data_IF_180120711973
#
_entry.id   IF_180120711973
#
_cell.length_a   1.000
_cell.length_b   1.000
_cell.length_c   1.000
_cell.angle_alpha   90.00
_cell.angle_beta   90.00
_cell.angle_gamma   90.00
#
_symmetry.space_group_name_H-M   'P 1'
#
loop_
_entity.id
_entity.type
_entity.pdbx_description
1 polymer ?
#
# COMPACT_ATOMS: atom_id res chain seq x y z
N UNK A 1 19.56 -7.98 35.18
CA UNK A 1 20.27 -7.17 34.21
C UNK A 1 20.91 -5.77 34.25
N UNK A 2 21.82 -5.46 33.36
CA UNK A 2 23.22 -4.40 33.49
C UNK A 2 22.30 -3.42 33.16
N UNK A 3 22.09 -2.23 33.82
CA UNK A 3 21.66 -0.63 33.77
C UNK A 3 22.31 -0.72 31.93
N UNK A 4 20.99 -0.01 31.48
CA UNK A 4 21.42 -0.15 30.21
C UNK A 4 20.35 1.57 29.92
N UNK A 5 20.99 2.33 28.93
CA UNK A 5 20.28 3.28 28.67
C UNK A 5 19.99 3.57 26.98
N UNK A 6 18.81 3.67 26.61
CA UNK A 6 18.78 3.39 25.12
C UNK A 6 18.26 4.84 24.37
N UNK A 7 18.94 5.42 23.58
CA UNK A 7 18.54 6.83 22.92
C UNK A 7 18.57 6.96 21.47
N UNK A 8 17.27 7.23 20.95
CA UNK A 8 17.61 7.18 19.40
C UNK A 8 17.22 8.87 19.35
N UNK A 9 18.38 10.01 18.22
CA UNK A 9 18.74 10.96 18.29
C UNK A 9 19.16 11.35 17.13
N UNK A 10 19.46 12.40 16.80
CA UNK A 10 19.80 12.62 15.10
C UNK A 10 21.14 13.15 15.16
N UNK A 11 21.81 13.20 14.22
CA UNK A 11 23.11 13.74 14.15
C UNK A 11 22.92 15.49 13.97
N UNK A 12 23.41 16.15 14.64
CA UNK A 12 23.42 17.22 14.22
C UNK A 12 24.59 17.79 13.03
N UNK A 13 24.54 18.57 12.86
CA UNK A 13 25.48 19.19 11.65
C UNK A 13 26.09 20.88 12.15
N UNK A 14 27.38 20.82 11.51
CA UNK A 14 27.72 22.08 12.18
C UNK A 14 28.80 22.16 11.27
N UNK A 15 29.28 23.12 10.79
CA UNK A 15 30.57 23.64 9.74
C UNK A 15 30.12 22.40 8.22
N UNK A 16 29.20 21.85 8.20
CA UNK A 16 29.33 21.13 7.29
C UNK A 16 29.84 19.58 7.49
N UNK A 17 29.84 19.36 8.93
CA UNK A 17 30.18 18.02 9.45
C UNK A 17 29.17 17.60 10.49
N UNK A 18 28.69 16.06 10.08
CA UNK A 18 28.26 15.39 11.03
C UNK A 18 28.72 15.57 12.50
N UNK A 19 27.61 15.68 13.92
CA UNK A 19 28.10 15.22 14.93
C UNK A 19 27.09 14.47 15.82
N UNK A 20 27.14 13.72 16.53
CA UNK A 20 26.73 12.86 17.69
C UNK A 20 27.08 13.72 19.18
N UNK A 21 26.45 14.14 19.73
CA UNK A 21 26.16 14.91 20.83
C UNK A 21 25.34 14.20 21.51
N UNK A 22 25.79 13.91 22.80
CA UNK A 22 25.69 13.12 24.12
C UNK A 22 25.71 14.10 25.01
N UNK A 23 24.49 13.83 26.22
CA UNK A 23 24.98 15.11 27.37
C UNK A 23 23.70 14.19 28.72
N UNK A 24 24.24 14.82 29.51
CA UNK A 24 23.05 14.47 31.26
C UNK A 24 22.92 13.25 31.76
N UNK A 25 21.91 12.94 32.63
CA UNK A 25 21.85 11.65 33.41
C UNK A 25 21.41 10.21 32.70
N UNK A 26 21.50 10.72 31.41
CA UNK A 26 21.41 9.21 30.60
C UNK A 26 23.04 8.71 30.72
N UNK A 27 23.52 9.20 30.68
CA UNK A 27 25.40 8.67 30.71
C UNK A 27 25.57 8.46 31.66
N UNK A 28 25.38 9.87 32.98
CA UNK A 28 25.86 9.79 34.22
C UNK A 28 25.62 8.38 35.35
N UNK A 29 24.10 8.04 34.43
CA UNK A 29 23.69 6.79 35.24
C UNK A 29 24.27 5.56 34.67
N UNK A 30 25.45 5.56 33.61
CA UNK A 30 26.17 4.58 33.64
C UNK A 30 27.27 4.08 34.05
N UNK A 31 28.29 4.92 34.79
CA UNK A 31 29.17 4.75 34.98
C UNK A 31 30.31 6.28 34.47
N UNK A 32 29.19 6.56 33.63
CA UNK A 32 30.43 8.04 32.54
C UNK A 32 30.40 9.38 32.99
N UNK A 33 31.18 9.58 33.27
CA UNK A 33 31.60 10.70 34.42
C UNK A 33 32.83 11.76 33.34
N UNK A 34 32.78 13.26 33.48
CA UNK A 34 33.19 13.82 33.04
C UNK A 34 34.65 13.65 33.28
N UNK A 35 35.84 13.69 32.38
CA UNK A 35 37.24 13.33 32.24
C UNK A 35 37.84 11.84 32.37
N UNK A 36 36.76 10.78 32.00
CA UNK A 36 37.07 9.70 31.62
C UNK A 36 37.73 9.34 29.81
N UNK A 37 38.34 8.77 29.35
CA UNK A 37 38.77 8.71 28.45
C UNK A 37 38.47 7.46 27.57
N UNK A 38 37.67 7.78 26.21
CA UNK A 38 37.29 6.46 25.45
C UNK A 38 37.79 6.50 24.09
N UNK A 39 38.01 5.30 23.64
CA UNK A 39 38.52 5.34 22.04
C UNK A 39 37.11 4.60 21.10
N UNK A 40 37.34 5.00 20.05
CA UNK A 40 35.93 4.30 19.13
C UNK A 40 36.67 3.15 18.57
N UNK A 41 35.63 2.73 18.15
CA UNK A 41 36.23 1.45 17.10
C UNK A 41 34.71 0.76 16.24
N UNK A 42 35.34 0.56 14.54
CA UNK A 42 33.92 -0.33 14.20
C UNK A 42 33.47 -1.46 15.14
N UNK A 43 32.00 -1.72 14.71
CA UNK A 43 31.33 -2.53 15.23
C UNK A 43 31.81 -3.87 14.15
N UNK A 44 32.17 -4.86 14.53
CA UNK A 44 32.38 -6.43 13.99
C UNK A 44 31.14 -6.68 13.78
N UNK A 45 30.88 -7.67 12.34
CA UNK A 45 29.44 -8.24 11.95
C UNK A 45 28.60 -7.58 11.08
N UNK A 46 27.66 -7.87 11.47
CA UNK A 46 26.17 -7.23 10.47
C UNK A 46 25.67 -6.02 11.03
N UNK A 47 25.88 -5.58 11.99
CA UNK A 47 25.36 -3.86 12.39
C UNK A 47 26.27 -3.01 12.62
N UNK A 48 26.28 -2.56 10.65
CA UNK A 48 27.08 -1.17 10.58
C UNK A 48 26.75 -0.23 11.65
N UNK A 49 28.37 0.08 12.74
CA UNK A 49 27.97 1.03 13.40
C UNK A 49 29.34 1.31 14.28
N UNK A 50 29.28 2.29 15.39
CA UNK A 50 30.39 2.54 16.23
C UNK A 50 30.49 2.05 17.34
N UNK A 51 30.84 1.83 18.16
CA UNK A 51 30.98 1.33 19.68
C UNK A 51 32.36 2.89 20.28
N UNK A 52 31.80 3.07 21.01
CA UNK A 52 32.79 4.10 22.22
C UNK A 52 33.04 3.12 23.29
N UNK A 53 34.38 2.52 23.35
CA UNK A 53 35.09 2.16 24.65
C UNK A 53 35.56 2.68 25.72
N UNK A 54 35.25 2.76 27.21
CA UNK A 54 35.92 4.13 27.52
C UNK A 54 37.17 3.12 28.60
N UNK A 55 38.03 3.64 28.79
CA UNK A 55 39.80 3.26 28.81
C UNK A 55 40.42 4.16 29.33
N UNK A 56 41.67 3.44 30.43
CA UNK A 56 42.29 4.84 30.80
C UNK A 56 43.08 6.06 29.84
N UNK A 57 43.72 5.51 28.68
CA UNK A 57 44.41 5.69 27.69
C UNK A 57 43.63 6.16 26.07
N UNK A 58 42.44 5.94 26.25
CA UNK A 58 41.95 6.41 25.10
C UNK A 58 42.11 8.04 24.55
N UNK A 59 42.17 7.67 23.14
CA UNK A 59 42.45 9.58 22.78
C UNK A 59 41.39 10.79 22.99
N UNK A 60 40.32 9.77 23.12
CA UNK A 60 39.07 11.50 23.55
C UNK A 60 38.92 11.44 24.95
N UNK A 61 38.50 12.54 25.48
CA UNK A 61 37.71 12.65 27.15
C UNK A 61 36.48 13.35 26.85
N UNK A 62 35.73 12.65 27.89
CA UNK A 62 34.20 13.64 28.25
C UNK A 62 34.36 14.61 28.78
N UNK A 63 33.87 15.33 28.00
CA UNK A 63 33.41 16.97 28.57
C UNK A 63 32.52 16.91 28.88
N UNK A 64 32.56 18.09 29.88
CA UNK A 64 31.90 18.77 31.05
C UNK A 64 30.60 19.84 30.72
N UNK A 65 29.09 19.21 31.19
CA UNK A 65 28.29 20.54 31.53
C UNK A 65 27.76 21.53 32.48
N UNK A 66 27.70 22.33 32.88
CA UNK A 66 27.60 22.71 34.39
C UNK A 66 26.10 22.99 33.89
N UNK A 67 25.36 22.67 34.45
CA UNK A 67 23.65 23.39 35.28
C UNK A 67 23.44 23.39 36.49
N UNK A 68 23.71 24.90 36.67
CA UNK A 68 23.81 25.31 38.26
C UNK A 68 24.97 24.54 38.69
N UNK A 69 24.57 23.61 40.19
CA UNK A 69 25.76 23.87 40.65
C UNK A 69 26.09 21.92 40.17
N UNK A 70 25.36 21.25 39.32
CA UNK A 70 25.91 19.86 38.99
C UNK A 70 26.55 19.78 37.58
N UNK A 71 27.26 19.34 37.60
CA UNK A 71 27.91 18.69 36.15
C UNK A 71 27.49 17.66 35.76
N UNK A 72 27.44 17.34 34.17
CA UNK A 72 27.02 16.63 33.20
C UNK A 72 27.62 16.06 32.60
N UNK A 73 28.17 14.57 32.16
CA UNK A 73 29.18 14.10 30.87
C UNK A 73 29.09 14.92 29.96
N UNK A 74 29.44 15.40 28.91
CA UNK A 74 29.00 15.22 27.75
C UNK A 74 29.96 14.11 26.46
N UNK A 75 29.01 13.65 25.77
CA UNK A 75 30.25 13.17 24.86
C UNK A 75 30.05 13.70 23.57
N UNK A 76 31.10 14.51 22.56
CA UNK A 76 30.97 14.98 21.42
C UNK A 76 31.56 14.20 20.62
N UNK A 77 31.16 13.75 19.56
CA UNK A 77 31.79 13.07 18.87
C UNK A 77 31.64 13.83 17.14
N UNK A 78 32.87 14.76 17.03
CA UNK A 78 32.72 15.49 15.40
C UNK A 78 33.79 14.66 14.82
N UNK A 79 33.66 14.05 14.01
CA UNK A 79 34.63 13.68 12.90
C UNK A 79 33.78 12.79 11.78
N UNK A 80 34.66 12.23 10.52
CA UNK A 80 34.81 11.34 9.63
C UNK A 80 34.70 10.24 9.91
N UNK A 81 34.73 9.75 11.35
CA UNK A 81 34.62 8.29 11.38
C UNK A 81 33.22 8.17 11.65
N UNK A 82 32.11 9.27 12.04
CA UNK A 82 30.91 8.79 12.51
C UNK A 82 30.44 8.57 11.04
N UNK A 83 30.78 9.99 9.96
CA UNK A 83 30.21 10.13 8.67
C UNK A 83 31.01 8.96 7.79
N UNK A 84 31.71 8.05 8.02
CA UNK A 84 32.39 6.93 7.29
C UNK A 84 31.74 5.84 7.33
N UNK A 85 31.38 5.58 8.50
CA UNK A 85 30.49 4.59 9.50
C UNK A 85 29.25 4.21 9.31
N UNK A 86 28.99 5.86 9.28
CA UNK A 86 26.98 5.87 9.38
C UNK A 86 26.37 6.52 7.90
N UNK A 87 27.30 6.96 7.22
CA UNK A 87 26.95 7.61 5.91
C UNK A 87 26.05 8.84 5.87
N UNK A 88 25.43 9.11 4.77
CA UNK A 88 24.31 10.29 4.95
C UNK A 88 23.50 10.20 5.98
N UNK A 89 23.41 8.72 7.71
CA UNK A 89 22.34 8.83 8.16
C UNK A 89 22.06 10.37 8.81
N UNK A 90 20.82 10.39 9.64
CA UNK A 90 20.20 11.47 9.88
C UNK A 90 20.26 11.25 11.35
N UNK A 91 19.72 10.20 11.42
CA UNK A 91 19.18 9.20 12.77
C UNK A 91 19.66 8.24 13.28
N UNK A 92 20.33 8.17 15.02
CA UNK A 92 21.04 7.10 15.09
C UNK A 92 20.41 6.12 16.75
N UNK A 93 20.45 5.27 16.61
CA UNK A 93 20.22 4.18 18.07
C UNK A 93 21.45 4.37 18.88
N UNK A 94 21.27 4.96 20.29
CA UNK A 94 22.79 4.77 20.94
C UNK A 94 22.36 3.73 22.25
N UNK A 95 23.21 3.17 22.48
CA UNK A 95 23.04 1.99 23.50
C UNK A 95 24.09 2.25 24.19
N UNK A 96 23.59 2.67 25.55
CA UNK A 96 25.13 3.31 26.62
C UNK A 96 24.76 2.26 27.56
N UNK A 97 25.88 1.54 28.08
CA UNK A 97 26.05 0.69 29.03
C UNK A 97 27.25 1.13 30.07
N UNK A 98 27.44 0.37 30.97
CA UNK A 98 29.01 0.60 32.13
C UNK A 98 29.79 0.04 31.13
N UNK A 99 31.04 0.95 30.61
CA UNK A 99 32.17 0.81 29.68
C UNK A 99 32.18 0.78 28.60
N UNK A 100 30.92 1.24 28.04
CA UNK A 100 30.73 1.24 26.49
C UNK A 100 29.49 2.12 26.14
N UNK A 101 29.75 2.29 24.93
CA UNK A 101 28.36 3.28 24.03
C UNK A 101 28.15 2.56 22.91
N UNK A 102 27.29 1.74 22.38
CA UNK A 102 26.81 1.58 20.57
C UNK A 102 26.34 2.12 19.99
N UNK A 103 26.90 2.90 19.15
CA UNK A 103 26.30 4.06 17.98
C UNK A 103 25.58 2.90 16.75
N UNK A 104 24.49 2.86 16.52
CA UNK A 104 24.45 2.22 15.32
C UNK A 104 23.12 3.11 14.70
N UNK A 105 22.47 2.73 12.98
CA UNK A 105 22.05 3.70 12.65
C UNK A 105 20.72 3.34 13.20
N UNK A 106 19.29 4.13 12.95
CA UNK A 106 18.11 4.15 13.39
C UNK A 106 17.66 2.90 12.42
N UNK A 107 17.00 2.06 13.28
CA UNK A 107 15.92 1.20 12.33
C UNK A 107 15.12 1.20 11.36
N UNK A 108 14.65 2.45 11.26
CA UNK A 108 13.94 2.78 10.37
C UNK A 108 15.11 3.49 8.76
N UNK A 109 16.24 3.79 8.95
CA UNK A 109 16.85 4.19 8.38
C UNK A 109 17.65 2.90 7.49
N UNK A 110 18.05 2.26 8.54
CA UNK A 110 18.35 1.09 8.09
C UNK A 110 17.72 -0.34 7.35
N UNK A 111 15.92 -0.27 7.86
CA UNK A 111 14.97 -0.84 7.14
C UNK A 111 14.96 -0.11 5.78
N UNK A 112 15.23 1.48 5.56
CA UNK A 112 14.99 1.92 3.87
C UNK A 112 16.58 1.58 3.07
N UNK A 113 17.78 1.43 3.93
CA UNK A 113 18.99 1.20 3.23
C UNK A 113 18.28 -0.72 2.87
N UNK A 114 17.97 -1.20 3.61
CA UNK A 114 18.27 -2.70 3.40
C UNK A 114 16.54 -2.81 1.83
N UNK A 115 15.65 -2.55 2.36
CA UNK A 115 14.84 -2.25 1.06
C UNK A 115 15.38 -2.00 -0.19
N UNK A 116 15.83 -0.85 -0.08
CA UNK A 116 16.57 0.03 -1.35
C UNK A 116 17.90 -0.97 -2.07
N UNK A 117 18.40 -1.65 -1.21
CA UNK A 117 19.97 -2.67 -1.75
C UNK A 117 18.91 -3.76 -2.31
N UNK A 118 18.00 -4.72 -1.66
CA UNK A 118 17.38 -5.86 -1.83
C UNK A 118 16.19 -5.34 -3.40
N UNK A 119 15.95 -4.36 -3.38
CA UNK A 119 15.14 -4.53 -4.50
C UNK A 119 16.28 -3.91 -5.87
N UNK A 120 17.33 -3.29 -5.51
CA UNK A 120 18.34 -2.78 -6.75
C UNK A 120 18.83 -4.58 -7.31
N UNK A 121 19.20 -5.21 -5.84
CA UNK A 121 20.17 -6.50 -6.55
C UNK A 121 18.87 -7.45 -6.96
N UNK A 122 17.59 -7.22 -6.87
CA UNK A 122 16.67 -8.23 -7.79
C UNK A 122 16.55 -7.87 -8.96
N UNK A 123 16.29 -5.89 -9.18
CA UNK A 123 16.49 -5.72 -10.67
C UNK A 123 17.27 -6.09 -11.18
N UNK A 124 18.51 -5.86 -10.93
CA UNK A 124 19.47 -6.24 -11.54
C UNK A 124 20.17 -8.01 -12.03
N UNK A 125 19.58 -8.44 -11.01
CA UNK A 125 19.37 -10.09 -11.28
C UNK A 125 18.08 -10.56 -12.51
N UNK A 126 17.17 -9.58 -12.23
CA UNK A 126 16.19 -9.65 -13.37
C UNK A 126 15.17 -10.79 -12.72
N UNK A 127 15.34 -10.54 -11.12
CA UNK A 127 14.26 -11.67 -10.71
C UNK A 127 13.06 -11.11 -10.16
N UNK A 128 11.99 -11.60 -9.93
CA UNK A 128 10.30 -11.33 -9.61
C UNK A 128 10.44 -10.41 -8.35
N UNK A 129 9.64 -9.40 -8.78
CA UNK A 129 9.33 -8.48 -7.59
C UNK A 129 8.55 -9.04 -6.84
N UNK A 130 8.74 -9.81 -5.24
CA UNK A 130 8.10 -10.33 -4.47
C UNK A 130 6.95 -9.22 -3.98
N UNK A 131 5.55 -9.94 -3.71
CA UNK A 131 4.20 -9.02 -3.78
C UNK A 131 3.71 -9.56 -2.43
N UNK A 132 3.54 -9.13 -1.63
CA UNK A 132 2.00 -9.30 -0.97
C UNK A 132 1.38 -9.00 -0.93
N UNK A 133 -0.62 -9.37 -0.66
CA UNK A 133 -1.58 -8.96 -0.81
C UNK A 133 -2.25 -8.71 0.38
N UNK A 134 -3.23 -7.73 0.60
CA UNK A 134 -3.65 -7.83 2.04
C UNK A 134 -5.53 -7.41 1.78
N UNK A 135 -6.45 -7.56 1.56
CA UNK A 135 -7.77 -7.47 1.41
C UNK A 135 -8.09 -8.20 -0.17
N UNK A 136 -7.11 -9.05 -0.47
CA UNK A 136 -7.24 -9.65 -1.35
C UNK A 136 -8.58 -10.00 -2.32
N UNK A 137 -9.73 -10.24 -1.65
CA UNK A 137 -10.99 -10.46 -2.28
C UNK A 137 -10.43 -11.87 -2.86
N UNK A 138 -11.06 -11.28 -4.69
CA UNK A 138 -10.92 -12.37 -5.49
C UNK A 138 -9.58 -12.29 -5.90
N UNK A 139 -8.65 -11.31 -5.55
CA UNK A 139 -7.47 -11.13 -6.34
C UNK A 139 -7.40 -10.54 -7.57
N UNK A 140 -8.07 -9.73 -7.77
CA UNK A 140 -8.63 -8.86 -9.23
C UNK A 140 -7.23 -7.03 -9.18
N UNK A 141 -7.26 -6.80 -7.98
CA UNK A 141 -6.35 -5.79 -7.87
C UNK A 141 -5.02 -6.18 -8.24
N UNK A 142 -4.60 -7.45 -7.49
CA UNK A 142 -2.99 -7.70 -7.62
C UNK A 142 -2.80 -8.46 -9.22
N UNK A 143 -4.05 -9.28 -9.66
CA UNK A 143 -4.00 -9.29 -10.65
C UNK A 143 -3.67 -8.13 -11.89
N UNK A 144 -4.30 -7.19 -11.75
CA UNK A 144 -4.28 -6.15 -12.48
C UNK A 144 -2.66 -6.11 -12.21
N UNK A 145 -1.92 -5.62 -11.14
CA UNK A 145 -0.87 -5.02 -10.67
C UNK A 145 0.23 -6.16 -11.37
N UNK A 146 -0.17 -7.16 -11.45
CA UNK A 146 1.15 -8.23 -11.86
C UNK A 146 1.26 -7.84 -13.47
N UNK A 147 -0.01 -8.46 -14.09
CA UNK A 147 -0.17 -8.06 -15.63
C UNK A 147 0.65 -6.79 -16.07
N UNK A 148 0.57 -5.62 -15.19
CA UNK A 148 1.33 -4.27 -15.56
C UNK A 148 2.46 -4.21 -15.42
N UNK A 149 3.40 -5.12 -14.73
CA UNK A 149 4.35 -5.07 -13.63
C UNK A 149 5.52 -6.17 -15.26
N UNK A 150 4.80 -7.09 -15.25
CA UNK A 150 4.82 -8.24 -16.52
C UNK A 150 5.23 -7.23 -18.00
N UNK A 151 3.86 -6.77 -18.39
CA UNK A 151 3.91 -5.53 -19.16
C UNK A 151 5.16 -4.67 -19.52
N UNK A 152 5.28 -4.20 -18.54
CA UNK A 152 6.82 -3.26 -18.41
C UNK A 152 7.94 -4.22 -18.69
N UNK A 153 7.57 -5.88 -18.31
CA UNK A 153 9.23 -6.21 -18.57
C UNK A 153 10.06 -6.40 -16.92
N UNK A 154 8.95 -6.83 -15.99
CA UNK A 154 8.76 -6.49 -14.75
C UNK A 154 8.70 -8.05 -13.99
N UNK A 155 9.09 -8.80 -14.04
CA UNK A 155 8.75 -9.84 -13.58
C UNK A 155 7.84 -10.06 -12.02
N UNK A 156 6.75 -10.96 -11.96
CA UNK A 156 6.50 -10.90 -10.62
C UNK A 156 5.83 -11.93 -10.24
N UNK A 157 5.93 -12.29 -8.47
CA UNK A 157 5.47 -12.93 -8.44
C UNK A 157 4.70 -12.97 -6.35
N UNK A 158 3.61 -13.51 -6.29
CA UNK A 158 3.16 -13.56 -5.28
C UNK A 158 3.14 -14.30 -4.28
N UNK A 159 3.92 -13.51 -3.36
CA UNK A 159 4.47 -14.35 -2.41
C UNK A 159 3.48 -15.18 -1.03
N UNK A 160 2.51 -13.74 -0.64
CA UNK A 160 1.44 -14.24 0.11
C UNK A 160 0.14 -13.46 -0.39
N UNK A 161 -1.04 -14.10 0.11
CA UNK A 161 -2.17 -13.24 0.26
C UNK A 161 -3.09 -13.12 1.31
N UNK A 162 -3.33 -12.44 1.86
CA UNK A 162 -4.42 -12.59 3.43
C UNK A 162 -5.91 -12.21 2.76
N UNK A 163 -7.15 -13.05 2.76
CA UNK A 163 -8.15 -12.62 2.34
C UNK A 163 -9.08 -13.01 4.17
N UNK A 164 -10.36 -12.16 4.51
CA UNK A 164 -10.87 -13.06 5.81
C UNK A 164 -12.11 -13.76 5.00
N UNK A 165 -12.56 -13.44 3.76
CA UNK A 165 -13.52 -14.62 3.45
C UNK A 165 -12.84 -15.95 2.49
N UNK A 166 -12.91 -16.80 3.36
CA UNK A 166 -12.58 -18.14 2.38
C UNK A 166 -13.33 -18.42 1.45
N UNK A 167 -14.33 -17.88 1.19
CA UNK A 167 -15.14 -17.91 -0.30
C UNK A 167 -14.43 -16.84 -1.39
N UNK A 168 -13.88 -16.22 -1.08
CA UNK A 168 -12.99 -15.61 -2.19
C UNK A 168 -11.64 -15.67 -1.95
N UNK A 169 -11.54 -15.41 -1.38
CA UNK A 169 -9.83 -16.92 -1.10
C UNK A 169 -10.18 -18.01 -2.02
N UNK A 170 -11.03 -18.63 -1.95
CA UNK A 170 -11.08 -20.15 -2.78
C UNK A 170 -11.09 -20.08 -4.35
N UNK A 171 -12.05 -18.80 -4.45
CA UNK A 171 -12.57 -18.67 -5.56
C UNK A 171 -10.73 -17.59 -6.71
N UNK A 172 -10.32 -17.56 -6.17
CA UNK A 172 -8.82 -16.70 -6.27
C UNK A 172 -8.07 -18.14 -6.36
N UNK A 173 -7.87 -18.64 -5.50
CA UNK A 173 -7.09 -19.77 -5.97
C UNK A 173 -7.68 -20.61 -7.06
N UNK A 174 -9.01 -20.68 -7.23
CA UNK A 174 -9.19 -21.55 -7.97
C UNK A 174 -8.81 -21.22 -9.70
N UNK A 175 -9.05 -19.66 -9.88
CA UNK A 175 -8.71 -19.21 -10.72
C UNK A 175 -7.91 -17.63 -10.98
N UNK A 176 -7.17 -17.32 -10.60
CA UNK A 176 -6.26 -16.50 -10.29
C UNK A 176 -4.55 -17.16 -10.88
N UNK A 177 -4.44 -16.76 -12.07
CA UNK A 177 -3.21 -17.38 -12.11
C UNK A 177 -2.02 -17.19 -11.45
N UNK A 178 -1.57 -15.57 -11.02
CA UNK A 178 -1.09 -15.18 -10.59
C UNK A 178 -0.30 -15.85 -9.10
N UNK A 179 -0.98 -17.00 -8.74
CA UNK A 179 -0.63 -17.79 -7.57
C UNK A 179 0.50 -19.10 -8.13
N UNK A 180 1.36 -19.12 -7.59
CA UNK A 180 2.41 -19.70 -7.65
C UNK A 180 2.46 -21.18 -6.59
N UNK A 181 3.08 -22.53 -6.80
CA UNK A 181 3.27 -23.64 -5.99
C UNK A 181 3.67 -23.04 -4.05
N UNK A 182 4.41 -22.26 -4.25
CA UNK A 182 5.24 -21.50 -2.66
C UNK A 182 4.64 -20.19 -2.52
N UNK A 183 3.71 -19.39 -3.03
CA UNK A 183 2.83 -18.98 -2.52
C UNK A 183 1.90 -19.30 -1.39
N UNK A 184 2.19 -18.33 -0.24
CA UNK A 184 0.85 -18.41 0.73
C UNK A 184 -0.11 -17.17 1.09
N UNK A 185 -1.19 -18.83 1.13
CA UNK A 185 -2.69 -18.29 1.43
C UNK A 185 -3.10 -18.55 2.51
N UNK A 186 -3.75 -17.20 3.13
CA UNK A 186 -3.94 -16.40 4.53
C UNK A 186 -5.36 -15.88 4.76
N UNK A 187 -6.30 -17.47 5.03
CA UNK A 187 -7.30 -17.07 5.54
C UNK A 187 -7.43 -16.39 6.65
N UNK A 188 -8.12 -15.16 7.34
CA UNK A 188 -8.07 -14.51 8.37
C UNK A 188 -8.26 -13.14 8.32
N UNK A 189 -8.94 -12.50 9.28
CA UNK A 189 -8.84 -11.12 10.00
C UNK A 189 -7.49 -10.57 9.52
N UNK A 190 -6.79 -9.59 8.90
CA UNK A 190 -5.54 -8.72 9.20
C UNK A 190 -5.11 -8.59 10.12
N UNK A 191 -5.20 -8.34 11.30
CA UNK A 191 -5.10 -7.92 12.89
C UNK A 191 -4.85 -9.13 13.26
N UNK A 192 -5.11 -9.90 12.83
CA UNK A 192 -4.26 -11.45 13.59
C UNK A 192 -3.30 -12.55 13.24
N UNK A 193 -3.00 -11.93 12.10
CA UNK A 193 -1.71 -12.34 11.17
C UNK A 193 -0.87 -11.86 12.33
N UNK A 194 0.48 -12.75 12.48
CA UNK A 194 2.03 -13.00 12.89
C UNK A 194 2.61 -12.18 11.28
N UNK A 195 2.90 -11.01 11.19
CA UNK A 195 3.50 -10.85 9.86
C UNK A 195 5.10 -10.83 10.07
N UNK A 196 5.36 -10.95 10.73
CA UNK A 196 6.99 -11.66 11.29
C UNK A 196 7.23 -13.04 10.50
N UNK A 197 6.35 -13.52 10.84
CA UNK A 197 6.12 -15.00 10.36
C UNK A 197 6.39 -15.08 8.79
N UNK A 198 5.97 -13.86 8.11
CA UNK A 198 5.72 -14.42 6.51
C UNK A 198 7.16 -13.71 5.12
N UNK A 199 7.41 -14.39 4.98
CA UNK A 199 9.01 -13.92 3.75
C UNK A 199 8.58 -12.46 3.68
N UNK A 200 9.96 -11.74 3.46
CA UNK A 200 10.45 -10.85 2.58
C UNK A 200 9.05 -10.11 1.29
N UNK A 201 8.76 -9.25 1.47
CA UNK A 201 8.36 -8.65 0.12
C UNK A 201 8.50 -7.45 -0.49
N UNK A 202 8.42 -7.13 -1.52
CA UNK A 202 9.32 -5.54 -2.11
C UNK A 202 8.34 -4.72 -2.31
N UNK A 203 6.85 -5.29 -2.61
CA UNK A 203 5.56 -4.36 -2.94
C UNK A 203 4.37 -5.52 -1.68
N UNK A 204 3.59 -4.20 -1.59
CA UNK A 204 2.58 -4.21 -0.64
C UNK A 204 1.42 -3.99 -1.67
N UNK A 205 0.47 -4.77 -1.82
CA UNK A 205 -0.73 -4.20 -2.27
C UNK A 205 -1.99 -4.74 -1.51
N UNK A 206 -2.66 -3.70 -1.48
CA UNK A 206 -3.77 -3.61 -0.47
C UNK A 206 -5.01 -2.63 -1.10
N UNK A 207 -6.27 -3.69 -1.25
CA UNK A 207 -7.56 -3.22 -0.99
C UNK A 207 -8.34 -2.63 -0.11
N UNK A 208 -8.28 -2.17 1.09
CA UNK A 208 -8.61 -1.84 2.45
C UNK A 208 -10.10 -2.13 2.67
N UNK A 209 -11.00 -2.60 3.30
CA UNK A 209 -12.23 -2.48 3.45
C UNK A 209 -12.55 -1.07 3.18
N UNK A 210 -13.73 -0.56 2.61
CA UNK A 210 -14.24 1.24 2.66
C UNK A 210 -15.67 1.03 2.86
N UNK A 211 -15.92 0.31 3.60
CA UNK A 211 -17.50 0.25 4.06
C UNK A 211 -17.86 1.10 5.47
N UNK A 212 -16.80 1.19 5.86
CA UNK A 212 -16.61 2.73 6.46
C UNK A 212 -16.43 4.18 5.97
N UNK A 213 -15.77 4.01 4.99
CA UNK A 213 -15.49 5.31 3.69
C UNK A 213 -16.52 5.76 2.89
N UNK A 214 -17.35 4.34 2.09
CA UNK A 214 -18.34 4.78 1.46
C UNK A 214 -19.17 5.61 1.44
N UNK A 215 -20.07 6.14 0.57
CA UNK A 215 -21.12 6.75 0.68
C UNK A 215 -22.67 6.17 1.35
N UNK A 216 -22.44 4.67 0.25
CA UNK A 216 -23.55 3.74 0.68
C UNK A 216 -23.04 3.66 1.91
N UNK A 217 -21.78 3.33 2.62
CA UNK A 217 -21.78 2.69 3.41
C UNK A 217 -21.77 3.07 4.53
N UNK A 218 -21.47 4.16 4.77
CA UNK A 218 -22.32 5.59 5.83
C UNK A 218 -23.22 5.77 5.84
N UNK A 219 -24.17 5.88 4.90
CA UNK A 219 -25.20 5.89 5.36
C UNK A 219 -26.62 5.09 5.14
N UNK A 220 -25.80 3.37 5.45
CA UNK A 220 -26.42 2.13 5.76
C UNK A 220 -26.03 2.19 7.35
N UNK A 221 -24.69 2.46 7.44
CA UNK A 221 -24.37 2.47 9.24
C UNK A 221 -24.80 3.57 10.11
N UNK A 222 -25.18 4.61 9.33
CA UNK A 222 -25.48 6.04 10.24
C UNK A 222 -24.18 6.26 10.66
N UNK A 223 -23.27 6.56 10.07
CA UNK A 223 -21.42 6.78 10.52
C UNK A 223 -21.28 8.01 10.25
N UNK A 224 -21.11 9.00 10.97
CA UNK A 224 -20.23 10.97 11.60
C UNK A 224 -18.87 10.56 10.63
N UNK A 225 -18.17 9.61 11.11
CA UNK A 225 -16.79 9.24 10.79
C UNK A 225 -16.71 7.81 10.11
N UNK A 226 -15.46 7.47 9.26
CA UNK A 226 -15.05 6.15 8.79
C UNK A 226 -14.46 5.03 9.78
N UNK A 227 -13.98 5.77 10.92
CA UNK A 227 -12.98 4.87 11.80
C UNK A 227 -14.46 4.64 12.83
N UNK A 228 -15.49 4.99 12.84
CA UNK A 228 -16.95 4.32 13.93
C UNK A 228 -17.32 3.10 13.30
N UNK A 229 -16.79 2.52 12.14
CA UNK A 229 -17.53 1.16 11.66
C UNK A 229 -16.75 0.29 12.53
N UNK A 230 -17.46 -0.90 12.97
CA UNK A 230 -17.31 -1.62 13.52
C UNK A 230 -16.12 -2.82 13.41
N UNK A 231 -16.05 -3.19 12.51
CA UNK A 231 -15.37 -3.98 11.76
C UNK A 231 -14.01 -3.43 10.66
N UNK A 232 -14.34 -2.46 9.66
CA UNK A 232 -13.30 -1.62 8.59
C UNK A 232 -12.76 -0.21 9.85
N UNK A 233 -13.14 0.21 10.35
CA UNK A 233 -12.51 1.30 11.09
C UNK A 233 -11.10 1.70 11.48
N UNK A 234 -10.91 0.00 12.19
CA UNK A 234 -9.09 0.13 12.83
C UNK A 234 -8.37 -0.68 12.03
N UNK A 235 -9.17 -1.51 10.65
CA UNK A 235 -8.44 -1.97 9.56
C UNK A 235 -6.68 -1.27 9.30
N UNK A 236 -6.96 0.17 8.87
CA UNK A 236 -5.50 0.99 8.66
C UNK A 236 -4.41 0.75 9.95
N UNK A 237 -5.14 0.49 11.19
CA UNK A 237 -3.62 -0.08 12.17
C UNK A 237 -3.16 -1.51 11.80
N UNK A 238 -3.86 -2.36 11.49
CA UNK A 238 -3.50 -3.68 11.33
C UNK A 238 -2.88 -3.81 9.79
N UNK A 239 -2.98 -2.75 8.90
CA UNK A 239 -2.36 -2.30 7.45
C UNK A 239 -0.84 -1.70 7.63
N UNK A 240 -0.77 -0.86 8.87
CA UNK A 240 0.10 -0.10 8.99
C UNK A 240 1.51 -0.90 10.12
N UNK A 241 0.88 -2.16 10.64
CA UNK A 241 1.69 -3.25 11.18
C UNK A 241 2.21 -3.78 10.81
N UNK A 242 1.47 -4.13 9.32
CA UNK A 242 1.82 -5.18 8.49
C UNK A 242 3.06 -4.15 7.50
N UNK A 243 3.05 -3.24 7.41
CA UNK A 243 3.95 -2.17 6.54
C UNK A 243 5.17 -1.98 7.92
N UNK A 244 4.76 -1.88 8.68
CA UNK A 244 6.39 -1.35 9.96
C UNK A 244 6.59 -2.99 9.95
N UNK A 245 6.52 -3.98 9.79
CA UNK A 245 6.80 -5.51 10.18
C UNK A 245 7.95 -6.00 8.85
N UNK A 246 6.97 -5.74 7.85
CA UNK A 246 7.52 -6.41 6.61
C UNK A 246 8.35 -5.45 5.72
N UNK A 247 8.37 -4.52 5.70
CA UNK A 247 8.67 -3.04 5.60
C UNK A 247 9.35 -3.06 4.42
N UNK A 248 7.79 -3.16 3.30
CA UNK A 248 8.33 -3.58 1.90
C UNK A 248 8.68 -1.62 1.01
N UNK A 249 9.53 -2.01 -0.35
CA UNK A 249 10.01 -0.53 -0.92
C UNK A 249 9.20 0.10 -1.62
N UNK A 250 7.85 -0.73 -1.81
CA UNK A 250 6.70 -0.01 -2.42
C UNK A 250 5.58 -0.71 -1.53
N UNK A 251 4.60 0.42 -1.78
CA UNK A 251 3.28 0.18 -1.55
C UNK A 251 2.10 0.67 -2.30
N UNK A 252 0.95 -0.06 -2.73
CA UNK A 252 -0.16 0.32 -3.71
C UNK A 252 -1.58 0.30 -2.89
N UNK A 253 -1.99 1.41 -2.33
CA UNK A 253 -3.19 1.23 -1.65
C UNK A 253 -4.55 1.85 -2.61
N UNK A 254 -5.36 0.92 -2.41
CA UNK A 254 -6.70 1.39 -2.75
C UNK A 254 -7.53 1.61 -2.41
N UNK A 255 -8.84 2.80 -2.44
CA UNK A 255 -10.08 2.70 -1.83
C UNK A 255 -10.57 3.58 -2.55
N UNK A 256 -11.98 3.65 -1.94
CA UNK A 256 -12.78 4.80 -2.44
C UNK A 256 -12.42 6.16 -2.73
N UNK A 257 -12.59 7.07 -3.32
CA UNK A 257 -12.45 8.38 -3.15
C UNK A 257 -12.35 9.13 -1.90
N UNK A 258 -13.67 8.94 -1.59
CA UNK A 258 -13.94 9.58 -0.05
C UNK A 258 -12.73 9.35 0.97
N UNK A 259 -12.29 7.98 1.11
CA UNK A 259 -11.35 7.32 1.92
C UNK A 259 -10.26 8.36 1.75
N UNK A 260 -9.71 9.19 0.72
CA UNK A 260 -8.49 10.05 0.84
C UNK A 260 -8.84 11.11 1.89
N UNK A 261 -10.25 11.85 2.46
CA UNK A 261 -10.13 12.39 3.40
C UNK A 261 -10.75 12.09 4.58
N UNK A 262 -10.26 11.36 5.37
CA UNK A 262 -10.24 10.39 6.38
C UNK A 262 -9.43 10.76 7.29
N UNK A 263 -9.63 10.56 8.67
CA UNK A 263 -8.41 10.79 9.59
C UNK A 263 -7.55 9.46 9.72
N UNK A 264 -8.41 8.21 9.26
CA UNK A 264 -7.36 7.07 8.73
C UNK A 264 -6.44 7.40 7.83
N UNK A 265 -6.93 7.98 6.79
CA UNK A 265 -5.87 8.38 5.75
C UNK A 265 -4.92 9.19 5.84
N UNK A 266 -5.15 10.22 6.92
CA UNK A 266 -3.87 11.38 7.51
C UNK A 266 -3.18 10.76 7.92
N UNK A 267 -3.49 9.61 8.91
CA UNK A 267 -2.38 8.81 9.78
C UNK A 267 -1.56 7.81 8.62
N UNK A 268 -2.03 7.36 7.87
CA UNK A 268 -1.42 6.43 6.88
C UNK A 268 -0.38 7.20 6.35
N UNK A 269 -0.31 8.48 5.48
CA UNK A 269 0.37 9.60 4.96
C UNK A 269 1.72 10.02 6.18
N UNK A 270 1.12 9.93 7.41
CA UNK A 270 1.94 10.62 8.44
C UNK A 270 2.96 9.66 8.55
N UNK A 271 2.59 8.03 8.72
CA UNK A 271 3.22 6.97 9.47
C UNK A 271 4.52 6.73 8.00
N UNK A 272 3.73 6.64 6.99
CA UNK A 272 4.34 6.34 6.04
C UNK A 272 6.05 7.65 5.58
N UNK A 273 5.59 9.07 5.52
CA UNK A 273 6.15 9.38 5.49
C UNK A 273 7.28 9.38 6.63
N UNK A 274 6.52 8.89 7.60
CA UNK A 274 7.97 9.10 8.99
C UNK A 274 8.76 7.54 8.68
N UNK A 275 8.28 7.06 7.75
CA UNK A 275 9.02 5.51 7.81
C UNK A 275 10.11 6.18 6.13
N UNK A 276 9.91 7.31 5.86
CA UNK A 276 10.44 7.87 4.80
C UNK A 276 10.27 7.12 3.41
N UNK A 277 8.74 7.06 3.26
CA UNK A 277 8.41 7.14 2.06
C UNK A 277 8.21 8.12 1.04
N UNK A 278 8.22 8.31 -0.03
CA UNK A 278 7.88 9.23 -0.81
C UNK A 278 6.70 8.55 -1.20
N UNK A 279 5.39 9.70 -1.09
CA UNK A 279 3.68 9.41 -1.21
C UNK A 279 3.17 9.94 -2.72
N UNK A 280 2.53 9.27 -3.13
CA UNK A 280 2.10 9.44 -4.79
C UNK A 280 0.48 9.31 -4.58
N UNK A 281 -0.49 10.38 -4.88
CA UNK A 281 -1.89 10.07 -4.67
C UNK A 281 -2.94 10.50 -5.66
N UNK A 282 -3.64 9.75 -6.36
CA UNK A 282 -4.77 10.43 -7.14
C UNK A 282 -6.14 9.73 -7.08
N UNK A 283 -7.13 10.22 -7.52
CA UNK A 283 -8.36 9.52 -8.04
C UNK A 283 -8.56 9.09 -9.78
N UNK A 284 -8.21 7.71 -9.53
CA UNK A 284 -8.17 7.24 -10.87
C UNK A 284 -9.55 6.99 -11.36
N UNK A 285 -10.09 7.28 -12.26
CA UNK A 285 -11.43 6.89 -13.15
C UNK A 285 -11.90 6.24 -14.44
N UNK A 286 -11.83 4.45 -14.18
CA UNK A 286 -11.91 4.05 -14.71
C UNK A 286 -12.24 3.98 -16.33
N UNK A 287 -13.44 4.73 -16.18
CA UNK A 287 -14.16 5.13 -17.56
C UNK A 287 -12.70 6.06 -18.02
N UNK A 288 -12.36 6.75 -17.78
CA UNK A 288 -11.22 7.24 -18.68
C UNK A 288 -9.93 6.51 -18.83
N UNK A 289 -9.41 5.82 -18.05
CA UNK A 289 -8.21 4.19 -18.11
C UNK A 289 -9.00 3.06 -18.85
N UNK A 290 -9.85 3.12 -19.76
CA UNK A 290 -10.45 2.11 -20.88
C UNK A 290 -11.68 1.27 -20.41
N UNK A 291 -12.68 1.76 -19.34
CA UNK A 291 -13.69 0.93 -18.57
C UNK A 291 -15.10 1.27 -19.15
N UNK A 292 -15.97 0.30 -19.46
CA UNK A 292 -17.22 1.00 -19.41
C UNK A 292 -18.23 1.66 -18.16
N UNK A 293 -17.49 1.03 -16.85
CA UNK A 293 -17.71 1.15 -15.85
C UNK A 293 -17.47 2.40 -15.00
N UNK A 294 -18.18 3.40 -15.12
CA UNK A 294 -17.75 5.18 -14.36
C UNK A 294 -18.09 5.05 -12.70
N UNK A 295 -16.38 4.19 -12.60
CA UNK A 295 -15.98 3.97 -11.58
C UNK A 295 -14.50 4.78 -10.90
N UNK A 296 -14.53 5.59 -9.73
CA UNK A 296 -13.31 6.47 -9.35
C UNK A 296 -13.05 5.78 -8.48
N UNK A 297 -11.73 5.36 -7.87
CA UNK A 297 -10.77 5.09 -6.97
C UNK A 297 -9.65 5.41 -6.19
N UNK A 298 -9.51 6.07 -5.25
CA UNK A 298 -8.57 6.83 -5.01
C UNK A 298 -7.26 5.86 -4.65
N UNK A 299 -6.11 6.00 -5.19
CA UNK A 299 -5.11 5.09 -5.27
C UNK A 299 -3.78 5.96 -4.50
N UNK A 300 -3.08 5.23 -3.44
CA UNK A 300 -2.03 6.03 -3.16
C UNK A 300 -0.52 5.04 -3.60
N UNK A 301 0.56 5.04 -4.34
CA UNK A 301 1.49 4.62 -4.72
C UNK A 301 2.48 5.35 -3.11
N UNK A 302 3.04 4.45 -2.31
CA UNK A 302 4.24 5.09 -1.65
C UNK A 302 5.73 4.28 -2.09
N UNK A 303 6.44 4.74 -2.78
CA UNK A 303 7.88 4.90 -2.88
C UNK A 303 8.86 4.92 -2.14
N UNK A 304 10.29 4.30 -2.43
CA UNK A 304 11.42 4.90 -1.41
C UNK A 304 11.32 6.55 -2.59
N UNK A 305 12.44 7.42 -2.02
CA UNK A 305 12.37 8.46 -2.67
C UNK A 305 13.22 8.65 -3.85
N UNK A 306 14.34 7.37 -4.43
CA UNK A 306 14.98 6.85 -5.24
C UNK A 306 14.34 6.74 -6.61
N UNK A 307 12.83 6.13 -6.18
CA UNK A 307 12.18 5.89 -7.19
C UNK A 307 11.15 6.70 -8.10
N UNK A 308 11.62 7.32 -9.48
CA UNK A 308 11.17 8.43 -9.96
C UNK A 308 9.23 7.76 -10.60
N UNK A 309 8.60 8.01 -9.42
CA UNK A 309 7.11 7.58 -9.81
C UNK A 309 6.05 8.53 -9.76
N UNK A 310 5.70 9.39 -10.42
CA UNK A 310 4.72 10.25 -10.86
C UNK A 310 3.19 10.00 -11.65
N UNK A 311 2.41 10.17 -11.25
CA UNK A 311 0.58 9.88 -11.37
C UNK A 311 0.89 10.47 -12.76
N UNK A 312 1.01 11.88 -13.06
CA UNK A 312 1.23 12.45 -14.44
C UNK A 312 1.82 12.04 -15.60
N UNK A 313 2.36 10.74 -15.40
CA UNK A 313 3.03 9.42 -16.47
C UNK A 313 2.06 8.75 -16.85
N UNK A 314 0.80 8.53 -15.89
CA UNK A 314 -0.24 7.44 -16.05
C UNK A 314 -0.79 7.78 -17.34
N UNK A 315 -1.34 6.52 -18.44
CA UNK A 315 -1.75 6.81 -19.02
C UNK A 315 -2.63 5.39 -19.08
N UNK A 316 -3.72 5.29 -20.16
CA UNK A 316 -4.52 3.86 -20.72
C UNK A 316 -4.13 3.50 -21.37
N UNK A 317 -4.30 1.79 -21.11
CA UNK A 317 -3.63 0.87 -21.62
C UNK A 317 -4.36 0.64 -22.56
N UNK A 318 -5.13 0.68 -22.95
CA UNK A 318 -6.14 -0.01 -23.90
C UNK A 318 -6.96 0.89 -24.57
N UNK A 319 -7.97 1.05 -25.55
CA UNK A 319 -9.25 1.21 -25.56
C UNK A 319 -10.39 1.05 -25.27
N UNK A 320 -11.25 1.36 -25.12
CA UNK A 320 -12.34 1.27 -24.83
C UNK A 320 -12.99 1.01 -25.46
N UNK A 321 -14.83 0.11 -25.49
CA UNK A 321 -15.65 -0.48 -26.06
C UNK A 321 -16.73 0.87 -26.63
N UNK A 322 -16.85 1.15 -27.25
CA UNK A 322 -17.68 2.58 -28.27
C UNK A 322 -18.83 2.71 -27.13
N UNK A 323 -19.80 1.50 -27.16
CA UNK A 323 -21.05 1.39 -26.72
C UNK A 323 -21.49 0.17 -25.59
N UNK A 324 -22.29 0.52 -24.50
CA UNK A 324 -22.26 -0.87 -23.33
C UNK A 324 -22.87 -2.12 -24.30
N UNK A 325 -23.55 -2.34 -25.22
CA UNK A 325 -24.30 -3.54 -26.41
C UNK A 325 -22.55 -4.22 -26.78
N UNK A 326 -21.77 -3.46 -27.08
CA UNK A 326 -20.06 -4.47 -27.19
C UNK A 326 -19.72 -5.31 -26.25
N UNK A 327 -20.07 -5.04 -24.93
CA UNK A 327 -20.17 -6.25 -24.09
C UNK A 327 -21.03 -7.26 -23.94
N UNK A 328 -22.22 -7.15 -24.49
CA UNK A 328 -23.08 -7.87 -24.22
C UNK A 328 -23.35 -9.35 -24.74
N UNK A 329 -23.17 -10.03 -24.40
CA UNK A 329 -23.94 -11.56 -24.86
C UNK A 329 -25.39 -11.44 -25.72
N UNK A 330 -25.34 -12.41 -26.49
CA UNK A 330 -26.79 -12.67 -27.25
C UNK A 330 -27.71 -13.28 -26.42
N UNK A 331 -28.77 -13.12 -25.65
CA UNK A 331 -29.89 -13.27 -25.21
C UNK A 331 -30.89 -13.52 -25.81
N UNK A 332 -31.34 -14.51 -25.91
CA UNK A 332 -32.81 -14.95 -26.16
C UNK A 332 -33.96 -14.27 -26.34
N UNK A 333 -34.63 -13.93 -26.48
CA UNK A 333 -36.32 -12.74 -26.17
C UNK A 333 -37.09 -13.44 -25.01
N UNK A 334 -36.75 -14.32 -24.99
CA UNK A 334 -38.09 -15.35 -24.13
C UNK A 334 -36.64 -15.96 -23.10
N UNK A 335 -35.78 -15.75 -22.74
CA UNK A 335 -34.90 -15.88 -21.88
C UNK A 335 -35.43 -15.61 -20.62
N UNK A 336 -35.72 -16.96 -19.47
CA UNK A 336 -36.21 -16.41 -18.59
C UNK A 336 -35.53 -15.38 -17.58
N UNK A 337 -34.21 -14.83 -18.22
CA UNK A 337 -33.60 -13.77 -16.81
C UNK A 337 -34.20 -12.31 -17.34
N UNK A 338 -34.77 -12.01 -18.67
CA UNK A 338 -35.95 -10.91 -18.73
C UNK A 338 -36.87 -10.88 -17.47
N UNK A 339 -37.20 -10.25 -17.14
CA UNK A 339 -38.03 -9.85 -15.79
C UNK A 339 -38.09 -8.71 -15.87
N UNK A 340 -39.41 -8.66 -15.73
CA UNK A 340 -39.86 -7.19 -14.77
C UNK A 340 -40.00 -6.91 -13.53
N UNK A 341 -39.40 -5.44 -13.22
CA UNK A 341 -39.33 -5.11 -11.85
C UNK A 341 -40.21 -3.88 -11.62
N UNK A 342 -41.22 -4.05 -11.86
CA UNK A 342 -42.39 -3.11 -11.75
C UNK A 342 -42.33 -2.33 -10.21
N UNK A 343 -41.89 -2.86 -9.04
CA UNK A 343 -41.84 -2.40 -7.85
C UNK A 343 -40.25 -1.31 -7.80
N UNK A 344 -39.23 -1.58 -8.51
CA UNK A 344 -38.41 -0.68 -8.81
C UNK A 344 -39.00 0.49 -8.98
N UNK A 345 -40.11 0.59 -10.04
CA UNK A 345 -40.62 1.51 -11.00
C UNK A 345 -41.33 2.70 -9.78
N UNK A 346 -41.97 1.96 -9.30
CA UNK A 346 -42.78 2.66 -8.06
C UNK A 346 -41.76 3.11 -6.57
N UNK A 347 -41.44 2.17 -6.55
CA UNK A 347 -39.71 2.60 -5.37
C UNK A 347 -39.30 4.05 -5.87
N UNK A 348 -38.99 4.12 -7.18
CA UNK A 348 -38.83 5.63 -7.84
C UNK A 348 -39.35 6.80 -7.60
N UNK A 349 -41.02 6.06 -8.18
CA UNK A 349 -41.76 7.48 -7.73
C UNK A 349 -41.79 7.94 -6.30
N UNK A 350 -41.69 6.87 -5.15
CA UNK A 350 -41.78 7.21 -4.01
C UNK A 350 -40.78 8.42 -3.43
N UNK A 351 -39.18 7.53 -3.74
CA UNK A 351 -37.67 8.14 -3.86
C UNK A 351 -37.60 9.48 -3.88
N UNK A 352 -38.30 9.74 -5.40
CA UNK A 352 -38.29 11.24 -5.83
C UNK A 352 -39.31 11.83 -4.97
N UNK A 353 -40.52 11.36 -4.54
CA UNK A 353 -41.13 12.33 -3.83
C UNK A 353 -40.40 12.27 -2.18
N UNK A 354 -39.69 11.64 -1.87
CA UNK A 354 -39.46 11.77 -0.70
C UNK A 354 -38.24 12.65 -1.17
N UNK A 355 -37.32 13.22 -1.94
CA UNK A 355 -36.11 13.89 -2.02
C UNK A 355 -35.12 12.80 -1.60
N UNK A 356 -34.87 10.92 -2.33
CA UNK A 356 -34.00 10.43 -2.30
C UNK A 356 -33.47 10.27 -3.81
N UNK A 357 -32.40 11.18 -3.87
CA UNK A 357 -31.65 11.25 -5.17
C UNK A 357 -31.20 9.62 -5.21
N UNK A 358 -31.93 8.30 -5.41
CA UNK A 358 -32.02 7.09 -5.81
C UNK A 358 -32.78 7.13 -7.17
N UNK A 359 -32.11 6.89 -8.60
CA UNK A 359 -32.79 6.98 -9.69
C UNK A 359 -32.39 5.57 -10.67
N UNK A 360 -33.54 4.79 -11.32
CA UNK A 360 -33.02 4.04 -11.72
C UNK A 360 -31.95 3.92 -13.15
N UNK A 361 -31.30 2.46 -13.48
CA UNK A 361 -30.31 2.88 -14.78
C UNK A 361 -30.66 1.95 -15.43
N UNK A 362 -31.76 2.08 -16.53
CA UNK A 362 -32.07 1.08 -17.62
C UNK A 362 -31.40 1.93 -18.82
N UNK A 363 -31.14 0.70 -19.51
CA UNK A 363 -30.27 1.27 -20.44
C UNK A 363 -30.54 0.50 -21.68
N UNK A 364 -30.95 0.43 -23.07
CA UNK A 364 -30.89 -0.21 -24.38
C UNK A 364 -29.42 -0.64 -25.30
N UNK A 365 -28.28 -0.14 -24.02
CA UNK A 365 -27.29 -0.96 -24.21
C UNK A 365 -26.51 0.20 -25.17
N UNK A 366 -26.84 1.21 -26.05
CA UNK A 366 -25.69 2.40 -26.87
C UNK A 366 -25.14 3.17 -26.27
N UNK A 367 -25.02 3.32 -24.81
CA UNK A 367 -24.73 4.48 -24.15
C UNK A 367 -23.28 4.06 -24.46
N UNK A 368 -22.09 5.39 -23.98
CA UNK A 368 -20.78 4.72 -23.57
C UNK A 368 -20.14 4.55 -22.34
N UNK A 369 -21.27 3.72 -21.74
CA UNK A 369 -20.90 3.65 -20.30
C UNK A 369 -21.81 3.17 -19.24
N UNK A 370 -21.83 2.87 -18.14
CA UNK A 370 -22.65 2.73 -17.25
C UNK A 370 -22.18 3.30 -16.03
N UNK A 371 -23.40 3.39 -14.88
CA UNK A 371 -22.65 3.88 -13.64
C UNK A 371 -22.15 2.38 -12.40
N UNK A 372 -21.41 2.83 -11.11
CA UNK A 372 -20.75 1.77 -10.38
C UNK A 372 -21.58 0.83 -10.09
N UNK A 373 -21.27 -0.51 -10.38
CA UNK A 373 -22.38 -1.81 -9.76
C UNK A 373 -20.72 -2.57 -8.76
N UNK A 374 -21.84 -2.09 -7.73
CA UNK A 374 -21.54 -2.95 -6.22
C UNK A 374 -21.96 -4.11 -5.93
N UNK A 375 -21.06 -4.62 -4.80
CA UNK A 375 -21.15 -6.22 -4.56
C UNK A 375 -22.99 -6.50 -4.47
N UNK A 376 -23.65 -5.72 -4.22
CA UNK A 376 -25.17 -6.40 -3.84
C UNK A 376 -25.88 -6.37 -5.12
N UNK A 377 -24.77 -6.25 -6.53
CA UNK A 377 -25.09 -6.31 -7.97
C UNK A 377 -26.41 -7.27 -8.30
N UNK A 378 -26.07 -8.69 -8.19
CA UNK A 378 -27.69 -9.90 -8.22
C UNK A 378 -28.55 -9.87 -7.65
N UNK A 379 -28.50 -8.79 -6.82
CA UNK A 379 -29.90 -8.81 -6.05
C UNK A 379 -30.93 -7.82 -6.26
N UNK A 380 -30.49 -6.96 -7.82
CA UNK A 380 -31.11 -6.37 -8.33
C UNK A 380 -31.86 -5.08 -7.41
N UNK A 381 -30.73 -4.02 -7.42
CA UNK A 381 -31.37 -3.13 -6.69
C UNK A 381 -31.26 -1.84 -7.84
N UNK A 382 -32.19 -1.37 -6.97
CA UNK A 382 -32.66 0.24 -7.66
C UNK A 382 -32.02 1.29 -8.40
N UNK A 383 -30.78 0.98 -7.97
CA UNK A 383 -29.60 2.30 -8.83
C UNK A 383 -28.58 2.09 -9.74
N UNK A 384 -28.63 0.48 -9.84
CA UNK A 384 -27.44 -0.59 -10.95
C UNK A 384 -28.12 -0.41 -11.83
N UNK A 385 -27.02 -0.65 -13.14
CA UNK A 385 -27.49 -0.73 -14.27
C UNK A 385 -28.48 -2.41 -14.78
N UNK A 386 -29.46 -2.15 -15.74
CA UNK A 386 -30.35 -3.09 -15.88
C UNK A 386 -30.09 -2.51 -17.43
N UNK A 387 -30.26 -3.80 -18.21
CA UNK A 387 -30.29 -3.92 -20.08
C UNK A 387 -31.81 -4.03 -20.38
N UNK A 388 -32.24 -3.01 -20.96
CA UNK A 388 -33.54 -3.22 -21.16
C UNK A 388 -33.83 -4.12 -22.58
N UNK A 389 -35.09 -4.81 -22.44
CA UNK A 389 -35.21 -5.76 -23.61
C UNK A 389 -35.71 -5.24 -24.45
N UNK A 390 -35.13 -5.55 -25.65
CA UNK A 390 -34.76 -4.69 -26.94
C UNK A 390 -36.35 -4.76 -27.75
N UNK A 391 -37.44 -5.62 -27.31
CA UNK A 391 -38.68 -5.72 -27.82
C UNK A 391 -39.85 -5.10 -26.88
N UNK A 392 -39.55 -5.42 -25.58
CA UNK A 392 -40.54 -5.13 -24.60
C UNK A 392 -40.19 -4.42 -23.48
N UNK A 393 -40.72 -3.51 -23.25
CA UNK A 393 -40.21 -2.17 -22.39
C UNK A 393 -40.54 -2.52 -20.93
N UNK A 394 -41.63 -3.23 -20.90
CA UNK A 394 -41.46 -3.82 -19.44
C UNK A 394 -40.64 -4.66 -19.02
N UNK A 395 -39.67 -5.05 -19.73
CA UNK A 395 -38.24 -6.29 -19.08
C UNK A 395 -37.46 -5.79 -19.47
N UNK A 396 -36.67 -6.15 -17.93
CA UNK A 396 -35.25 -6.03 -18.11
C UNK A 396 -34.11 -7.11 -17.77
N UNK A 397 -32.79 -7.16 -17.89
CA UNK A 397 -31.91 -7.58 -16.60
C UNK A 397 -30.98 -6.93 -16.20
N UNK A 398 -30.18 -7.76 -15.66
CA UNK A 398 -29.24 -7.45 -15.17
C UNK A 398 -27.58 -7.75 -16.16
N UNK A 399 -26.64 -7.24 -16.26
CA UNK A 399 -25.31 -7.79 -16.54
C UNK A 399 -25.09 -9.21 -16.82
N UNK A 400 -24.50 -10.33 -17.47
CA UNK A 400 -23.92 -11.73 -16.84
C UNK A 400 -23.36 -11.38 -16.41
N UNK A 401 -22.22 -12.65 -15.25
CA UNK A 401 -21.10 -12.19 -14.87
C UNK A 401 -20.22 -11.93 -15.88
N UNK A 402 -19.94 -12.55 -17.17
CA UNK A 402 -19.36 -12.65 -18.29
C UNK A 402 -19.43 -10.89 -18.40
N UNK A 403 -20.38 -10.26 -18.97
CA UNK A 403 -20.74 -9.46 -19.29
C UNK A 403 -19.76 -8.37 -18.39
N UNK A 404 -20.00 -8.30 -17.13
CA UNK A 404 -19.93 -7.70 -15.41
C UNK A 404 -18.27 -7.35 -15.40
N UNK A 405 -17.77 -8.66 -16.17
CA UNK A 405 -16.53 -8.65 -16.28
C UNK A 405 -15.51 -8.06 -16.79
N UNK A 406 -16.24 -8.04 -17.89
CA UNK A 406 -16.08 -7.52 -19.55
C UNK A 406 -15.69 -5.38 -18.93
N UNK A 407 -17.15 -5.43 -18.91
CA UNK A 407 -17.61 -3.60 -18.80
C UNK A 407 -16.40 -3.55 -17.28
N UNK A 408 -15.72 -3.97 -16.69
CA UNK A 408 -15.09 -3.57 -15.82
C UNK A 408 -13.79 -4.19 -16.04
N UNK A 409 -13.31 -4.71 -17.57
CA UNK A 409 -11.94 -4.99 -18.00
C UNK A 409 -10.97 -6.22 -17.36
N UNK A 410 -12.04 -7.19 -16.39
CA UNK A 410 -11.43 -7.95 -15.51
C UNK A 410 -11.89 -9.41 -16.52
N UNK A 411 -10.83 -10.21 -16.26
CA UNK A 411 -10.86 -11.41 -17.16
C UNK A 411 -11.70 -12.19 -17.11
N UNK A 412 -12.19 -12.70 -17.53
CA UNK A 412 -13.32 -13.54 -17.30
C UNK A 412 -13.23 -14.73 -16.26
N UNK A 413 -11.85 -15.24 -16.65
CA UNK A 413 -11.29 -16.48 -16.20
C UNK A 413 -11.45 -16.25 -14.72
N UNK A 414 -11.19 -14.96 -14.12
CA UNK A 414 -11.35 -14.72 -12.26
C UNK A 414 -12.44 -15.06 -12.14
N UNK A 415 -13.34 -15.40 -12.58
CA UNK A 415 -14.90 -15.70 -12.41
C UNK A 415 -15.51 -16.86 -12.57
N UNK A 416 -14.96 -17.63 -13.59
CA UNK A 416 -15.41 -18.82 -14.24
C UNK A 416 -15.83 -19.62 -12.95
N UNK A 417 -16.85 -20.29 -13.17
CA UNK A 417 -17.43 -21.80 -12.42
C UNK A 417 -18.18 -21.13 -11.46
N UNK A 418 -17.63 -20.02 -11.20
CA UNK A 418 -18.56 -19.13 -9.90
C UNK A 418 -20.23 -19.09 -10.00
N UNK A 419 -20.58 -19.15 -8.91
CA UNK A 419 -22.44 -18.74 -8.94
C UNK A 419 -22.29 -17.30 -9.49
N UNK A 420 -23.41 -16.79 -9.99
CA UNK A 420 -23.22 -15.47 -10.67
C UNK A 420 -23.83 -14.76 -9.14
N UNK A 421 -24.33 -15.03 -8.34
CA UNK A 421 -23.94 -14.61 -7.34
C UNK A 421 -22.67 -14.04 -6.42
N UNK A 422 -21.82 -14.60 -6.13
CA UNK A 422 -20.11 -14.97 -5.59
C UNK A 422 -19.94 -13.81 -6.70
N UNK A 423 -19.67 -14.11 -8.10
CA UNK A 423 -19.12 -13.33 -9.19
C UNK A 423 -19.57 -12.12 -9.06
N UNK A 424 -20.52 -11.88 -8.77
CA UNK A 424 -21.07 -10.20 -8.84
C UNK A 424 -20.65 -9.58 -7.68
N UNK A 425 -20.18 -10.16 -6.42
CA UNK A 425 -19.78 -9.94 -5.57
C UNK A 425 -18.41 -9.57 -5.65
N UNK A 426 -17.44 -10.67 -5.98
CA UNK A 426 -16.05 -10.34 -6.41
C UNK A 426 -16.31 -9.01 -7.08
N UNK A 427 -16.70 -9.29 -8.47
CA UNK A 427 -16.36 -7.86 -9.73
C UNK A 427 -17.16 -6.71 -8.66
N UNK A 428 -18.13 -6.72 -8.10
CA UNK A 428 -18.69 -5.58 -7.50
C UNK A 428 -17.80 -4.93 -6.79
N UNK A 429 -16.80 -5.67 -5.62
CA UNK A 429 -16.54 -5.13 -4.96
C UNK A 429 -14.85 -4.58 -5.37
N UNK A 430 -14.33 -5.08 -6.43
CA UNK A 430 -13.36 -5.23 -7.64
C UNK A 430 -13.09 -3.82 -7.82
N UNK A 431 -11.85 -3.33 -8.31
CA UNK A 431 -11.42 -2.27 -8.57
C UNK A 431 -11.91 -2.43 -10.69
N UNK A 432 -11.17 -1.43 -11.33
CA UNK A 432 -11.29 -1.88 -12.37
C UNK A 432 -9.88 -1.87 -13.31
N UNK A 433 -9.67 -3.12 -13.83
CA UNK A 433 -8.82 -3.83 -13.84
C UNK A 433 -7.63 -3.39 -14.70
N UNK A 434 -8.18 -2.41 -15.89
CA UNK A 434 -7.41 -2.06 -16.92
C UNK A 434 -6.84 -1.07 -15.87
N UNK A 435 -7.27 0.24 -15.38
CA UNK A 435 -6.81 0.99 -14.62
C UNK A 435 -5.67 0.94 -13.75
N UNK A 436 -5.97 -0.57 -12.77
CA UNK A 436 -4.99 -0.99 -12.29
C UNK A 436 -3.40 -1.41 -12.76
N UNK A 437 -3.94 -2.37 -13.69
CA UNK A 437 -2.44 -2.51 -15.02
C UNK A 437 -2.11 -1.67 -15.57
N UNK A 438 -2.86 -0.78 -15.28
CA UNK A 438 -1.98 1.05 -16.06
C UNK A 438 -1.04 1.33 -15.03
N UNK A 439 -1.22 1.15 -13.55
CA UNK A 439 -0.53 1.56 -12.46
C UNK A 439 0.48 0.72 -12.06
N UNK A 440 0.08 -0.84 -12.24
CA UNK A 440 1.02 -1.58 -12.04
C UNK A 440 2.50 -1.63 -13.50
N UNK A 441 1.78 -1.24 -14.55
CA UNK A 441 2.68 -0.93 -15.84
C UNK A 441 3.96 0.13 -15.46
N UNK A 442 3.03 1.94 -15.03
CA UNK A 442 3.93 2.70 -14.50
C UNK A 442 4.70 2.99 -13.80
N UNK A 443 4.43 1.58 -12.92
CA UNK A 443 5.55 1.33 -11.96
C UNK A 443 6.43 0.52 -12.07
N UNK A 444 6.33 -0.57 -13.09
CA UNK A 444 7.41 -1.15 -13.57
C UNK A 444 8.38 -0.25 -14.67
N UNK A 445 7.73 0.26 -14.73
CA UNK A 445 8.61 1.25 -15.77
C UNK A 445 9.59 2.39 -15.42
N UNK A 446 9.27 2.90 -13.65
CA UNK A 446 9.50 3.41 -12.65
C UNK A 446 10.94 2.19 -11.99
N UNK A 447 10.79 1.72 -12.31
CA UNK A 447 11.53 0.38 -11.65
C UNK A 447 12.69 0.20 -12.45
N UNK A 448 12.97 -0.24 -14.15
CA UNK A 448 13.33 0.03 -14.91
C UNK A 448 14.35 0.68 -15.32
N UNK A 449 13.46 2.06 -14.72
CA UNK A 449 14.52 3.41 -14.75
C UNK A 449 15.60 3.37 -13.91
N UNK A 450 14.96 3.25 -12.88
CA UNK A 450 15.79 2.98 -11.29
C UNK A 450 16.99 2.29 -11.92
N UNK A 451 17.01 0.66 -12.41
CA UNK A 451 18.02 0.08 -12.68
C UNK A 451 18.40 0.43 -13.82
N UNK A 452 17.90 1.47 -14.58
CA UNK A 452 19.53 1.95 -15.53
C UNK A 452 20.28 3.05 -15.45
N UNK A 453 19.67 3.62 -14.23
CA UNK A 453 20.57 4.51 -13.79
C UNK A 453 22.02 3.75 -12.99
N UNK A 454 23.07 4.73 -13.77
CA UNK A 454 24.51 3.71 -13.00
C UNK A 454 24.34 4.57 -12.01
N UNK A 455 24.88 4.01 -10.91
CA UNK A 455 25.01 5.01 -9.19
C UNK A 455 25.16 6.16 -9.17
N UNK A 456 24.92 7.55 -9.07
CA UNK A 456 25.44 8.63 -8.73
C UNK A 456 26.48 8.03 -8.31
N UNK A 457 27.91 9.16 -8.70
CA UNK A 457 28.49 8.70 -8.13
C UNK A 457 28.46 9.79 -6.46
N UNK A 458 28.72 8.82 -5.35
CA UNK A 458 29.31 9.80 -4.50
C UNK A 458 29.94 10.78 -4.47
N UNK A 459 29.43 12.23 -4.44
CA UNK A 459 30.47 13.38 -4.46
C UNK A 459 31.70 12.74 -3.92
N UNK A 460 32.38 12.74 -4.98
CA UNK A 460 33.83 12.84 -4.48
C UNK A 460 34.12 14.40 -4.13
N UNK A 461 34.50 14.28 -2.53
CA UNK A 461 34.57 15.44 -2.01
C UNK A 461 36.25 16.50 -2.84
N UNK A 462 35.43 17.36 -3.16
CA UNK A 462 36.84 18.47 -4.00
C UNK A 462 38.06 18.26 -2.91
N UNK A 463 39.14 18.10 -3.58
CA UNK A 463 40.62 18.20 -2.81
C UNK A 463 40.53 19.46 -2.07
#
# INVERSE_FOLDING_TARGET
MANTTVIYTKLSEQRGQKRLWLEGQRLARMGIAPGQKYALSEMDGDSKGVTLTFTDEGPRKVSRRKRGEREYPVIDVANDDIARILGDSERVRVVVREGRIDVTLHHHEAATRQRLRTLGARMEQGLPIRIGSLAHGGGVLDHAIHEGLEDAGVPAHLTFANEYDGGYLDASLSNNPIWSADSIAIEGPMQDIEWRKLPAIDLLVAGLPCTGASKSGRSKNHLSAAEEHETAGALFVAFLAAIQTLTPSMIVLENVPEYGKTVSMTVIRSVLASLDYALHETVIDGWEMGSLEKRKRFCLVATNEDLPFDFAGLRPIRQREAQVADILDPIALDDPMWKSYDYLAAKEVKDKAAGKGFRTQVQDGSQDGYGTLGRGYAKVRSTELRIQHPTDPALSRILTPAEHARGKTIPESLVAGLSATRAHEILGQSVVHTAFAAVGRHLGQALRSMARQPERPVLAQAA
#
